data_IF_476201654006
#
_entry.id   IF_476201654006
#
_cell.length_a   1.000
_cell.length_b   1.000
_cell.length_c   1.000
_cell.angle_alpha   90.00
_cell.angle_beta   90.00
_cell.angle_gamma   90.00
#
_symmetry.space_group_name_H-M   'P 1'
#
loop_
_entity.id
_entity.type
_entity.pdbx_description
1 polymer ?
#
# COMPACT_ATOMS: atom_id res chain seq x y z
N UNK A 1 9.07 -10.39 9.49
CA UNK A 1 7.96 -10.71 8.90
C UNK A 1 7.59 -11.81 8.96
N UNK A 2 6.31 -12.17 9.90
CA UNK A 2 5.97 -12.81 10.57
C UNK A 2 5.32 -14.68 9.34
N UNK A 3 5.55 -14.18 8.52
CA UNK A 3 5.83 -15.40 7.32
C UNK A 3 6.37 -15.51 6.57
N UNK A 4 7.70 -15.81 6.30
CA UNK A 4 8.78 -15.72 5.17
C UNK A 4 8.85 -16.69 4.05
N UNK A 5 8.86 -16.75 2.88
CA UNK A 5 9.44 -17.52 1.86
C UNK A 5 10.45 -18.06 1.51
N UNK A 6 11.14 -18.80 1.48
CA UNK A 6 12.76 -19.89 1.38
C UNK A 6 13.69 -18.58 1.12
N UNK A 7 13.01 -17.78 0.05
CA UNK A 7 14.02 -17.49 -0.79
C UNK A 7 14.57 -15.87 0.54
N UNK A 8 13.90 -15.04 0.91
CA UNK A 8 13.61 -14.35 1.78
C UNK A 8 14.57 -14.71 3.32
N UNK A 9 14.52 -15.98 3.47
CA UNK A 9 15.03 -16.53 4.50
C UNK A 9 16.25 -16.80 4.43
N UNK A 10 16.64 -17.51 2.90
CA UNK A 10 17.74 -17.76 2.93
C UNK A 10 18.75 -16.04 3.12
N UNK A 11 18.53 -14.50 1.89
CA UNK A 11 18.89 -13.78 2.39
C UNK A 11 18.94 -13.17 3.00
N UNK A 12 18.15 -12.80 4.28
CA UNK A 12 18.39 -13.18 5.79
C UNK A 12 19.37 -13.72 6.33
N UNK A 13 19.52 -14.99 6.54
CA UNK A 13 20.52 -15.95 6.99
C UNK A 13 22.07 -15.51 6.42
N UNK A 14 22.23 -14.87 4.85
CA UNK A 14 23.43 -14.71 4.56
C UNK A 14 23.50 -13.04 4.79
N UNK A 15 22.77 -12.44 4.93
CA UNK A 15 23.08 -10.77 5.14
C UNK A 15 22.80 -10.40 6.66
N UNK A 16 21.92 -10.73 7.52
CA UNK A 16 21.40 -10.92 8.37
C UNK A 16 20.22 -9.14 8.61
N UNK A 17 19.69 -9.66 9.41
CA UNK A 17 18.33 -8.81 9.50
C UNK A 17 18.47 -7.52 10.31
N UNK A 18 17.61 -6.43 9.91
CA UNK A 18 17.88 -5.51 11.22
C UNK A 18 16.33 -6.24 12.41
N UNK A 19 16.58 -5.51 13.48
CA UNK A 19 16.14 -5.91 14.52
C UNK A 19 14.69 -5.25 14.23
N UNK A 20 13.48 -6.98 14.38
CA UNK A 20 12.32 -6.41 13.77
C UNK A 20 11.99 -7.38 12.65
N UNK A 21 12.89 -7.35 12.00
CA UNK A 21 12.71 -7.56 10.50
C UNK A 21 12.79 -8.90 10.23
N UNK A 22 13.64 -9.63 11.10
CA UNK A 22 13.79 -11.72 11.17
C UNK A 22 12.59 -12.11 10.63
N UNK A 23 13.11 -13.13 9.99
CA UNK A 23 12.02 -13.96 9.55
C UNK A 23 11.54 -15.28 10.80
N UNK A 24 10.42 -14.85 10.80
CA UNK A 24 9.16 -15.35 12.57
C UNK A 24 8.84 -17.13 12.17
N UNK A 25 8.82 -17.17 11.17
CA UNK A 25 8.18 -18.09 10.35
C UNK A 25 8.44 -18.71 9.25
N UNK A 26 9.62 -19.24 9.40
CA UNK A 26 9.25 -19.91 7.47
C UNK A 26 8.63 -20.30 6.83
N UNK A 27 8.08 -20.16 5.16
CA UNK A 27 7.12 -20.82 4.97
C UNK A 27 7.79 -22.08 3.57
N UNK A 28 8.28 -23.34 3.89
CA UNK A 28 9.04 -23.76 2.70
C UNK A 28 8.55 -24.10 1.65
N UNK A 29 9.04 -23.91 0.16
CA UNK A 29 8.35 -23.73 -1.14
C UNK A 29 8.44 -22.21 -2.05
N UNK A 30 8.09 -22.53 -3.04
CA UNK A 30 7.71 -21.68 -3.62
C UNK A 30 6.49 -21.71 -4.02
N UNK A 31 5.65 -20.29 -3.87
CA UNK A 31 4.32 -20.03 -4.60
C UNK A 31 3.95 -19.17 -4.95
N UNK A 32 3.73 -19.49 -5.82
CA UNK A 32 2.97 -18.43 -7.76
C UNK A 32 1.81 -18.35 -7.05
N UNK A 33 0.71 -17.71 -6.84
CA UNK A 33 -0.08 -16.91 -7.24
C UNK A 33 -1.02 -17.23 -8.75
N UNK A 34 0.38 -17.18 -9.63
CA UNK A 34 -1.04 -16.68 -10.84
C UNK A 34 -2.03 -17.74 -11.33
N UNK A 35 -1.58 -18.88 -10.75
CA UNK A 35 -2.42 -20.00 -10.95
C UNK A 35 -3.68 -19.39 -10.36
N UNK A 36 -3.96 -19.94 -9.69
CA UNK A 36 -5.06 -19.21 -8.52
C UNK A 36 -6.02 -17.78 -9.17
N UNK A 37 -4.99 -16.71 -9.61
CA UNK A 37 -5.25 -15.93 -9.85
C UNK A 37 -6.02 -16.20 -11.59
N UNK A 38 -5.58 -16.49 -12.28
CA UNK A 38 -5.78 -17.06 -13.60
C UNK A 38 -7.43 -17.52 -13.06
N UNK A 39 -7.36 -18.46 -12.31
CA UNK A 39 -8.85 -19.48 -12.58
C UNK A 39 -9.77 -18.00 -11.51
N UNK A 40 -9.48 -17.25 -11.01
CA UNK A 40 -10.71 -16.77 -10.05
C UNK A 40 -10.86 -15.49 -11.06
N UNK A 41 -10.04 -14.89 -12.32
CA UNK A 41 -10.09 -14.09 -13.21
C UNK A 41 -11.35 -14.49 -14.08
N UNK A 42 -11.11 -15.64 -14.75
CA UNK A 42 -11.79 -16.69 -15.33
C UNK A 42 -13.50 -16.36 -14.54
N UNK A 43 -13.91 -17.25 -13.37
CA UNK A 43 -14.55 -17.28 -12.77
C UNK A 43 -15.20 -16.01 -12.83
N UNK A 44 -14.76 -15.16 -12.44
CA UNK A 44 -16.07 -13.71 -12.55
C UNK A 44 -16.20 -13.72 -13.77
N UNK A 45 -15.46 -14.01 -14.92
CA UNK A 45 -15.67 -13.31 -15.88
C UNK A 45 -16.74 -14.05 -16.72
N UNK A 46 -16.73 -15.27 -15.74
CA UNK A 46 -18.25 -16.42 -15.99
C UNK A 46 -19.23 -15.66 -15.01
N UNK A 47 -19.00 -15.42 -14.58
CA UNK A 47 -20.06 -14.47 -13.12
C UNK A 47 -20.72 -13.10 -13.76
N UNK A 48 -19.96 -12.36 -14.59
CA UNK A 48 -20.45 -11.07 -14.90
C UNK A 48 -21.08 -11.23 -16.21
N UNK A 49 -20.81 -12.28 -17.26
CA UNK A 49 -21.73 -12.62 -18.40
C UNK A 49 -23.28 -13.44 -18.07
N UNK A 50 -22.81 -14.31 -16.91
CA UNK A 50 -24.34 -14.76 -16.25
C UNK A 50 -25.46 -14.21 -15.54
N UNK A 51 -24.70 -12.87 -15.06
CA UNK A 51 -25.56 -12.01 -14.06
C UNK A 51 -25.43 -10.56 -15.17
N UNK A 52 -25.37 -10.10 -15.98
CA UNK A 52 -25.16 -9.20 -16.35
C UNK A 52 -24.53 -7.83 -16.02
N UNK A 53 -24.11 -7.85 -15.15
CA UNK A 53 -23.48 -7.09 -14.33
C UNK A 53 -22.12 -6.69 -14.41
N UNK A 54 -21.27 -6.12 -14.48
CA UNK A 54 -19.68 -5.48 -14.07
C UNK A 54 -19.44 -6.14 -12.71
N UNK A 55 -18.34 -6.93 -12.36
CA UNK A 55 -17.41 -7.01 -11.52
C UNK A 55 -16.38 -6.98 -11.29
N UNK A 56 -15.91 -6.16 -10.63
CA UNK A 56 -14.47 -5.82 -9.86
C UNK A 56 -13.56 -6.87 -9.91
N UNK A 57 -12.57 -7.68 -10.04
CA UNK A 57 -11.02 -7.55 -9.22
C UNK A 57 -10.43 -6.84 -8.89
N UNK A 58 -10.08 -6.94 -7.82
CA UNK A 58 -9.24 -5.87 -7.18
C UNK A 58 -7.84 -6.74 -6.26
N UNK A 59 -6.79 -6.24 -6.60
CA UNK A 59 -5.54 -6.78 -5.22
C UNK A 59 -4.83 -5.66 -4.87
N UNK A 60 -4.33 -5.68 -4.12
CA UNK A 60 -3.39 -4.69 -2.90
C UNK A 60 -2.11 -4.76 -3.76
N UNK A 61 -1.44 -5.97 -4.53
CA UNK A 61 0.01 -6.44 -5.25
C UNK A 61 -0.06 -6.74 -6.32
N UNK A 62 1.16 -6.10 -7.12
CA UNK A 62 1.05 -6.99 -8.83
C UNK A 62 2.08 -7.76 -8.58
N UNK A 63 2.93 -8.34 -7.91
CA UNK A 63 3.74 -9.00 -7.73
C UNK A 63 3.45 -10.16 -7.58
N UNK A 64 4.07 -11.32 -8.01
CA UNK A 64 3.66 -12.60 -7.70
C UNK A 64 4.75 -13.42 -7.10
N UNK A 65 5.50 -12.54 -6.28
CA UNK A 65 6.60 -13.83 -5.21
C UNK A 65 7.63 -12.56 -4.94
N UNK A 66 8.32 -12.39 -3.16
CA UNK A 66 9.65 -11.64 -3.37
C UNK A 66 10.93 -11.61 -4.74
N UNK A 67 10.96 -12.93 -5.38
CA UNK A 67 11.61 -12.68 -6.76
C UNK A 67 11.54 -11.98 -8.09
N UNK A 68 10.35 -11.32 -7.28
CA UNK A 68 10.04 -10.33 -8.63
C UNK A 68 10.77 -8.96 -8.17
N UNK A 69 10.81 -8.65 -7.18
CA UNK A 69 11.45 -7.47 -6.71
C UNK A 69 13.29 -7.83 -6.81
N UNK A 70 14.02 -6.37 -7.30
CA UNK A 70 14.88 -6.75 -7.40
C UNK A 70 15.75 -6.90 -5.68
N UNK A 71 17.12 -7.50 -5.57
CA UNK A 71 17.74 -8.13 -4.04
C UNK A 71 18.04 -7.03 -3.29
N UNK A 72 18.58 -5.71 -4.55
CA UNK A 72 19.20 -4.83 -3.46
C UNK A 72 18.05 -3.74 -3.14
N UNK A 73 16.92 -4.07 -3.42
CA UNK A 73 15.40 -3.27 -2.65
C UNK A 73 15.11 -4.27 -1.62
N UNK A 74 15.30 -5.50 -1.78
CA UNK A 74 14.91 -6.59 -0.78
C UNK A 74 15.93 -6.26 0.67
N UNK A 75 17.17 -6.33 -0.04
CA UNK A 75 18.13 -6.32 1.54
C UNK A 75 18.05 -4.86 2.09
N UNK A 76 17.64 -3.96 1.19
CA UNK A 76 17.29 -2.10 1.94
C UNK A 76 15.88 -2.37 2.66
N UNK A 77 14.72 -3.21 2.41
CA UNK A 77 13.84 -3.40 3.21
C UNK A 77 14.19 -4.29 4.09
N UNK A 78 15.10 -5.45 4.58
CA UNK A 78 15.77 -6.23 5.45
C UNK A 78 16.32 -5.16 6.20
N UNK A 79 17.25 -4.44 5.74
CA UNK A 79 18.61 -4.08 6.59
C UNK A 79 18.57 -2.29 6.50
N UNK A 80 17.41 -1.54 6.12
CA UNK A 80 17.48 0.14 6.36
C UNK A 80 16.40 0.54 6.57
N UNK A 81 15.36 -0.10 6.71
CA UNK A 81 13.73 0.19 6.84
C UNK A 81 12.85 0.60 5.95
N UNK A 82 12.88 0.82 4.75
CA UNK A 82 12.18 1.50 4.06
C UNK A 82 11.34 -0.06 3.30
N UNK A 83 10.42 -0.46 3.65
CA UNK A 83 9.74 -2.03 3.08
C UNK A 83 8.99 -1.57 2.19
N UNK A 84 8.75 -0.09 1.48
CA UNK A 84 8.24 0.11 0.59
C UNK A 84 9.05 0.81 -0.81
N UNK A 85 10.24 0.73 -0.69
CA UNK A 85 11.17 1.56 -1.28
C UNK A 85 10.81 0.53 -2.39
N UNK A 86 10.41 -0.55 -2.97
CA UNK A 86 10.19 -1.57 -4.29
C UNK A 86 8.67 -0.94 -4.75
N UNK A 87 8.31 -0.33 -4.03
CA UNK A 87 6.31 -0.21 -4.79
C UNK A 87 6.63 0.92 -6.11
N UNK A 88 8.10 1.81 -5.73
CA UNK A 88 8.08 3.06 -6.60
C UNK A 88 9.52 2.81 -7.75
N UNK A 89 10.05 1.75 -7.57
CA UNK A 89 11.14 0.61 -8.23
C UNK A 89 10.84 0.16 -9.60
N UNK A 90 10.99 0.60 -10.70
CA UNK A 90 10.71 0.28 -12.68
C UNK A 90 10.94 -0.95 -12.73
N UNK A 91 12.08 -1.57 -12.08
CA UNK A 91 12.56 -3.18 -12.32
C UNK A 91 11.71 -4.24 -11.23
N UNK A 92 11.27 -3.74 -10.70
CA UNK A 92 10.23 -5.03 -10.10
C UNK A 92 9.09 -5.52 -11.12
N UNK A 93 9.05 -6.79 -10.97
CA UNK A 93 7.88 -7.49 -11.86
C UNK A 93 6.37 -7.35 -12.04
N UNK A 94 5.90 -6.35 -12.69
CA UNK A 94 4.24 -6.37 -12.06
C UNK A 94 3.32 -7.24 -12.70
N UNK A 95 3.26 -8.22 -13.55
CA UNK A 95 2.97 -8.94 -14.50
C UNK A 95 1.83 -9.46 -13.78
N UNK A 96 1.48 -9.84 -12.20
CA UNK A 96 0.39 -10.35 -11.88
C UNK A 96 -0.54 -9.10 -11.59
N UNK A 97 -0.38 -7.87 -12.58
CA UNK A 97 -1.28 -7.02 -12.24
C UNK A 97 -2.12 -6.85 -13.55
N UNK A 98 -2.04 -7.68 -14.89
CA UNK A 98 -2.54 -8.17 -16.16
C UNK A 98 -3.99 -8.58 -15.31
N UNK A 99 -4.37 -9.24 -14.39
CA UNK A 99 -5.06 -9.62 -14.21
C UNK A 99 -6.54 -9.11 -13.34
N UNK A 100 -6.21 -8.15 -12.90
CA UNK A 100 -6.42 -7.30 -11.97
C UNK A 100 -7.30 -5.78 -12.93
N UNK A 101 -8.59 -5.96 -12.17
CA UNK A 101 -9.47 -4.33 -12.97
C UNK A 101 -8.93 -3.41 -12.31
N UNK A 102 -8.60 -3.52 -11.24
CA UNK A 102 -7.97 -2.10 -9.98
C UNK A 102 -6.54 -2.63 -8.75
N UNK A 103 -5.50 -1.92 -8.78
CA UNK A 103 -4.77 -2.36 -8.21
C UNK A 103 -5.02 -1.41 -6.93
N UNK A 104 -4.70 -1.73 -5.66
CA UNK A 104 -5.25 -0.73 -4.11
C UNK A 104 -3.97 0.09 -3.70
N UNK A 105 -3.98 1.53 -4.23
CA UNK A 105 -2.90 2.22 -4.05
C UNK A 105 -3.11 2.66 -2.80
N UNK A 106 -2.40 1.87 -1.72
CA UNK A 106 -2.05 2.71 -0.54
C UNK A 106 -1.67 3.42 0.13
N UNK A 107 -0.02 4.09 -1.10
CA UNK A 107 0.89 4.79 -1.15
C UNK A 107 0.48 6.18 -0.79
N UNK A 108 -1.08 6.07 -1.77
CA UNK A 108 -1.57 7.96 -2.50
C UNK A 108 -1.98 8.25 -0.56
N UNK A 109 -2.42 7.47 0.38
CA UNK A 109 -2.86 8.18 1.52
C UNK A 109 -1.85 8.44 2.08
N UNK A 110 -0.81 8.12 1.98
CA UNK A 110 0.91 8.27 2.92
C UNK A 110 1.09 9.79 1.75
N UNK A 111 1.37 9.99 0.86
CA UNK A 111 1.45 10.72 0.27
C UNK A 111 0.96 12.08 -0.07
N UNK A 112 -0.62 11.92 0.53
CA UNK A 112 -1.51 12.53 0.92
C UNK A 112 -0.96 13.59 2.66
N UNK A 113 -0.76 12.71 3.56
CA UNK A 113 0.14 12.85 5.07
C UNK A 113 1.20 13.69 4.55
N UNK A 114 1.89 13.31 3.45
CA UNK A 114 3.14 13.99 3.38
C UNK A 114 3.53 15.48 2.94
N UNK A 115 1.89 15.59 1.91
CA UNK A 115 2.05 17.12 2.02
C UNK A 115 1.47 17.92 2.82
N UNK A 116 0.66 17.70 3.97
CA UNK A 116 0.43 17.56 4.82
C UNK A 116 1.21 18.71 6.26
N UNK A 117 2.25 17.49 6.36
CA UNK A 117 3.18 17.45 6.96
C UNK A 117 4.37 18.72 6.32
N UNK A 118 4.70 19.33 5.41
CA UNK A 118 4.97 19.83 5.03
C UNK A 118 6.36 19.32 4.28
N UNK A 119 6.77 18.28 4.08
CA UNK A 119 7.35 17.32 3.62
C UNK A 119 8.35 17.66 2.12
N UNK A 120 8.85 16.37 1.76
CA UNK A 120 9.24 16.48 0.40
C UNK A 120 8.61 16.81 -0.97
N UNK A 121 7.07 15.85 -0.54
CA UNK A 121 6.14 16.06 -1.35
C UNK A 121 5.00 17.22 -0.89
N UNK A 122 5.05 17.95 -0.59
CA UNK A 122 4.79 19.33 -0.04
C UNK A 122 4.42 20.33 -1.03
N UNK A 123 5.88 19.74 -2.11
CA UNK A 123 6.02 21.12 -3.65
C UNK A 123 4.98 20.37 -4.90
N UNK A 124 4.55 20.96 -5.12
CA UNK A 124 3.65 20.59 -6.71
C UNK A 124 4.40 19.81 -7.38
N UNK A 125 5.56 20.14 -7.54
CA UNK A 125 6.17 19.18 -8.30
C UNK A 125 6.82 17.91 -8.23
N UNK A 126 6.94 17.61 -6.86
CA UNK A 126 7.32 16.74 -6.33
C UNK A 126 6.52 15.95 -6.41
N UNK A 127 4.68 16.47 -5.60
CA UNK A 127 4.15 15.62 -5.54
C UNK A 127 3.21 14.97 -6.98
N UNK A 128 3.14 15.44 -8.43
CA UNK A 128 3.23 14.93 -9.43
C UNK A 128 3.82 14.11 -9.94
N UNK A 129 5.12 14.50 -9.66
CA UNK A 129 6.05 13.68 -10.35
C UNK A 129 5.71 11.82 -9.59
N UNK A 130 5.60 11.99 -7.93
CA UNK A 130 5.28 11.12 -7.29
C UNK A 130 4.18 10.00 -8.51
N UNK A 131 3.56 10.87 -8.66
CA UNK A 131 1.65 10.28 -9.41
C UNK A 131 2.24 10.02 -10.63
N UNK A 132 2.45 10.28 -11.04
CA UNK A 132 3.24 10.16 -12.75
C UNK A 132 4.20 8.78 -12.28
N UNK A 133 5.08 8.74 -11.23
CA UNK A 133 6.26 7.61 -11.32
C UNK A 133 4.54 6.36 -11.20
N UNK A 134 3.98 6.68 -10.12
CA UNK A 134 2.61 5.65 -10.01
C UNK A 134 2.14 5.08 -11.10
N UNK A 135 1.36 5.48 -12.10
CA UNK A 135 1.41 5.73 -13.34
C UNK A 135 2.16 5.01 -14.44
N UNK A 136 3.40 5.21 -14.29
CA UNK A 136 4.86 4.48 -14.91
C UNK A 136 5.26 3.59 -14.88
N UNK A 137 4.15 2.36 -13.71
CA UNK A 137 4.49 1.50 -12.68
C UNK A 137 3.06 0.50 -13.38
N UNK A 138 2.68 0.42 -11.62
CA UNK A 138 1.16 -0.40 -11.93
C UNK A 138 0.31 -0.08 -12.48
N UNK A 139 -0.17 1.48 -13.38
CA UNK A 139 -0.50 2.35 -13.94
C UNK A 139 -0.26 1.52 -15.77
N UNK A 140 0.70 1.04 -16.03
CA UNK A 140 0.74 0.29 -16.93
C UNK A 140 0.14 -0.81 -17.54
N UNK A 141 -0.57 -1.67 -16.06
CA UNK A 141 -0.49 -3.25 -16.64
C UNK A 141 -2.46 -3.08 -15.33
N UNK A 142 -2.88 -2.43 -15.03
CA UNK A 142 -4.28 -2.47 -14.45
C UNK A 142 -4.41 -0.90 -14.07
N UNK A 143 -5.64 -0.79 -13.79
CA UNK A 143 -6.08 0.50 -13.23
C UNK A 143 -6.02 0.75 -11.83
N UNK A 144 -5.33 2.12 -11.14
CA UNK A 144 -5.30 2.27 -10.21
C UNK A 144 -6.77 2.85 -9.44
N UNK A 145 -6.65 2.38 -8.30
CA UNK A 145 -7.40 2.42 -7.13
C UNK A 145 -7.28 3.32 -5.97
N UNK A 146 -6.91 4.48 -5.69
CA UNK A 146 -6.36 5.39 -4.64
C UNK A 146 -7.58 5.33 -3.70
N UNK A 147 -7.05 4.10 -2.58
CA UNK A 147 -7.39 3.63 -1.15
C UNK A 147 -7.26 4.42 -0.20
N UNK A 148 -8.72 5.06 -0.05
CA UNK A 148 -8.23 6.21 0.94
C UNK A 148 -9.24 5.79 2.40
N UNK A 149 -7.82 4.96 3.18
CA UNK A 149 -8.68 4.33 4.17
C UNK A 149 -7.72 5.18 5.50
N UNK A 150 -7.90 6.52 5.54
CA UNK A 150 -7.71 7.48 6.47
C UNK A 150 -8.41 7.06 8.34
N UNK A 151 -9.72 6.55 8.19
CA UNK A 151 -9.78 5.76 9.41
C UNK A 151 -9.75 4.73 10.39
N UNK A 152 -9.25 3.74 9.09
CA UNK A 152 -8.36 2.25 9.56
C UNK A 152 -6.95 2.74 10.52
N UNK A 153 -6.66 3.93 10.13
CA UNK A 153 -5.38 4.41 10.67
C UNK A 153 -5.47 6.09 11.18
N UNK A 154 -6.77 6.08 11.90
CA UNK A 154 -7.09 7.40 12.63
C UNK A 154 -6.35 8.18 12.89
N UNK A 155 -5.43 7.66 13.94
CA UNK A 155 -4.40 8.21 14.45
C UNK A 155 -3.30 8.63 14.07
N UNK A 156 -2.92 8.39 12.99
CA UNK A 156 -2.13 9.18 12.20
C UNK A 156 -2.99 10.22 10.93
N UNK A 157 -3.92 10.43 11.21
CA UNK A 157 -4.81 11.07 10.83
C UNK A 157 -5.82 12.07 11.81
N UNK A 158 -5.33 12.42 12.74
CA UNK A 158 -6.02 13.19 13.80
C UNK A 158 -6.65 14.27 13.59
N UNK A 159 -5.72 14.73 12.81
CA UNK A 159 -5.49 16.33 12.27
C UNK A 159 -7.01 16.52 11.35
N UNK A 160 -7.42 15.40 10.72
CA UNK A 160 -8.18 15.19 10.05
C UNK A 160 -9.92 15.97 10.73
N UNK A 161 -9.35 16.04 11.99
CA UNK A 161 -11.02 16.25 12.87
C UNK A 161 -10.93 18.18 12.81
N UNK A 162 -10.35 18.67 12.41
CA UNK A 162 -10.05 19.97 12.10
C UNK A 162 -10.75 20.27 10.44
N UNK A 163 -11.74 20.94 10.65
CA UNK A 163 -12.62 20.80 9.54
C UNK A 163 -11.42 21.50 8.27
N UNK A 164 -10.77 22.15 8.17
CA UNK A 164 -9.98 22.91 7.29
C UNK A 164 -8.84 22.11 6.87
N UNK A 165 -8.30 20.94 7.61
CA UNK A 165 -7.38 20.47 6.87
C UNK A 165 -7.82 19.05 6.56
N UNK A 166 -9.53 18.73 7.29
CA UNK A 166 -9.97 17.26 6.26
C UNK A 166 -10.46 18.04 4.58
N UNK A 167 -10.72 19.54 4.81
CA UNK A 167 -11.29 20.13 3.39
C UNK A 167 -10.06 19.91 2.25
N UNK A 168 -8.27 20.21 2.79
CA UNK A 168 -7.75 19.93 2.03
C UNK A 168 -7.06 18.63 1.75
N UNK A 169 -7.40 17.53 2.15
CA UNK A 169 -7.24 16.28 1.88
C UNK A 169 -8.52 15.82 0.75
N UNK A 170 -9.33 16.27 1.33
CA UNK A 170 -10.77 15.91 0.16
C UNK A 170 -10.39 16.58 -0.59
N UNK A 171 -9.87 17.85 -1.10
CA UNK A 171 -9.44 18.67 -1.99
C UNK A 171 -8.63 17.27 -3.07
N UNK A 172 -7.31 17.14 -2.15
CA UNK A 172 -6.54 16.75 -3.32
C UNK A 172 -6.65 15.14 -3.36
N UNK A 173 -7.47 14.65 -2.92
CA UNK A 173 -8.09 13.21 -3.13
C UNK A 173 -9.37 13.07 -4.37
N UNK A 174 -10.18 14.34 -4.36
CA UNK A 174 -11.00 14.17 -5.43
C UNK A 174 -10.06 15.04 -6.64
N UNK A 175 -9.68 15.65 -6.29
CA UNK A 175 -8.75 16.41 -7.64
C UNK A 175 -7.77 14.93 -7.80
N UNK A 176 -7.31 14.17 -8.03
CA UNK A 176 -6.11 12.86 -8.21
C UNK A 176 -6.48 11.71 -9.03
N UNK A 177 -6.18 11.51 -9.99
CA UNK A 177 -6.33 10.61 -11.05
C UNK A 177 -6.26 9.21 -10.68
N UNK A 178 -7.45 8.54 -11.07
CA UNK A 178 -7.61 7.24 -10.65
C UNK A 178 -9.09 6.65 -10.21
N UNK A 179 -9.15 5.65 -9.72
CA UNK A 179 -10.73 5.19 -8.81
C UNK A 179 -10.38 5.84 -7.56
N UNK A 180 -11.05 7.05 -6.90
CA UNK A 180 -11.33 7.03 -5.30
C UNK A 180 -12.15 5.89 -4.69
N UNK A 181 -11.18 4.71 -3.74
CA UNK A 181 -11.92 4.19 -2.85
C UNK A 181 -12.30 4.70 -1.66
N UNK A 182 -13.24 4.91 -0.92
CA UNK A 182 -13.53 5.58 0.37
C UNK A 182 -13.79 3.74 1.20
N UNK A 183 -13.14 3.56 2.30
CA UNK A 183 -13.19 2.64 2.98
C UNK A 183 -13.50 2.85 4.02
N UNK A 184 -14.60 2.65 4.74
CA UNK A 184 -14.79 3.27 6.29
C UNK A 184 -14.87 1.82 6.95
N UNK A 185 -13.30 1.99 8.12
CA UNK A 185 -13.18 0.55 9.11
C UNK A 185 -13.46 0.90 10.48
N UNK A 186 -14.00 0.29 11.33
CA UNK A 186 -14.45 0.64 12.69
C UNK A 186 -12.95 0.50 13.47
N UNK A 187 -12.08 1.65 14.00
CA UNK A 187 -11.36 2.08 15.01
C UNK A 187 -11.71 2.73 16.37
N UNK A 188 -12.04 2.14 17.50
CA UNK A 188 -11.85 3.17 18.65
C UNK A 188 -10.40 3.86 18.84
N UNK A 189 -10.09 4.47 18.75
CA UNK A 189 -8.56 5.65 19.22
C UNK A 189 -8.54 4.61 20.36
N UNK A 190 -6.63 4.43 20.18
CA UNK A 190 -6.04 3.83 21.14
C UNK A 190 -6.36 4.90 22.37
N UNK A 191 -7.09 4.79 23.54
CA UNK A 191 -8.01 5.03 24.49
C UNK A 191 -6.30 5.31 25.63
N UNK A 192 -4.83 5.05 25.42
CA UNK A 192 -4.06 4.98 25.99
C UNK A 192 -3.24 6.15 25.92
N UNK A 193 -1.93 6.57 26.68
CA UNK A 193 -1.38 7.84 26.89
C UNK A 193 0.12 7.08 26.73
N UNK A 194 0.25 6.19 26.86
CA UNK A 194 1.28 5.68 26.36
C UNK A 194 1.12 4.92 24.74
N UNK A 195 0.36 4.82 23.88
CA UNK A 195 0.63 4.65 22.40
C UNK A 195 -0.11 5.92 22.01
N UNK A 196 -0.17 7.21 22.97
CA UNK A 196 -0.40 8.64 22.50
C UNK A 196 1.56 9.13 22.47
N UNK A 197 1.84 8.58 23.57
CA UNK A 197 3.14 8.78 23.53
C UNK A 197 4.59 8.04 22.41
N UNK A 198 3.90 6.95 22.48
CA UNK A 198 5.03 6.30 21.39
C UNK A 198 5.03 6.38 20.04
N UNK A 199 3.83 6.65 19.36
CA UNK A 199 3.57 6.97 18.63
C UNK A 199 3.20 8.46 17.88
N UNK A 200 3.28 9.70 19.13
CA UNK A 200 3.50 10.87 18.77
C UNK A 200 1.97 11.53 18.63
N UNK A 201 1.06 11.45 19.32
CA UNK A 201 -0.27 11.77 18.70
C UNK A 201 -0.57 12.87 19.10
N UNK A 202 -1.73 13.35 18.68
CA UNK A 202 -1.91 14.80 19.24
C UNK A 202 -3.16 14.68 20.44
N UNK A 203 -2.97 14.20 21.31
CA UNK A 203 -4.22 13.64 21.85
C UNK A 203 -5.26 14.61 22.26
N UNK A 204 -5.16 16.21 22.19
CA UNK A 204 -5.78 16.89 22.57
C UNK A 204 -6.91 16.96 21.62
N UNK A 205 -6.50 16.91 20.06
CA UNK A 205 -7.73 16.88 19.42
C UNK A 205 -8.47 15.57 19.30
N UNK A 206 -7.46 14.56 19.67
CA UNK A 206 -8.60 13.32 19.68
C UNK A 206 -9.75 13.38 21.33
N UNK A 207 -9.32 13.90 21.62
CA UNK A 207 -10.07 14.42 23.38
C UNK A 207 -11.49 15.00 23.23
N UNK A 208 -11.46 15.76 22.48
CA UNK A 208 -11.73 17.16 22.05
C UNK A 208 -13.23 16.00 21.02
#
# INVERSE_FOLDING_TARGET
MPYCDQYIEELIKENGAARGFECLTPVHGYYDPEPLVKAMRAKIDDLEKKHGRRLIFADEMTVKTWRDIPEDLLLNCIKERDPFAFHRDPRVNRSLGEYFDWVLDYNFRGLLKYVYDETLYSYSKSYVEALKREFELDGKVTELARFVNMRGDFYKYAELLEPRVAGCYLTLTVTSSGRILWISTYQLPPQTEVLAKKLNYNMDLIRN
#
